data_IF_886869769028
#
_entry.id   IF_886869769028
#
_cell.length_a   1.000
_cell.length_b   1.000
_cell.length_c   1.000
_cell.angle_alpha   90.00
_cell.angle_beta   90.00
_cell.angle_gamma   90.00
#
_symmetry.space_group_name_H-M   'P 1'
#
loop_
_entity.id
_entity.type
_entity.pdbx_description
1 polymer ?
#
# COMPACT_ATOMS: atom_id res chain seq x y z
N UNK A 1 -8.61 29.95 -22.12
CA UNK A 1 -8.58 29.13 -21.20
C UNK A 1 -7.58 27.99 -21.26
N UNK A 2 -5.87 28.50 -20.35
CA UNK A 2 -5.30 27.34 -20.85
C UNK A 2 -5.65 26.33 -20.50
N UNK A 3 -5.37 24.91 -21.35
CA UNK A 3 -6.16 23.85 -21.49
C UNK A 3 -4.85 23.09 -20.50
N UNK A 4 -5.30 22.40 -19.42
CA UNK A 4 -4.01 21.51 -18.95
C UNK A 4 -4.88 19.88 -18.67
N UNK A 5 -3.83 19.18 -19.23
CA UNK A 5 -3.71 17.74 -18.94
C UNK A 5 -4.53 17.15 -18.13
N UNK A 6 -4.26 17.60 -16.80
CA UNK A 6 -5.30 17.23 -16.12
C UNK A 6 -5.48 18.33 -14.84
N UNK A 7 -6.94 17.85 -14.28
CA UNK A 7 -6.98 19.36 -13.19
C UNK A 7 -6.65 19.00 -11.82
N UNK A 8 -5.75 17.94 -11.35
CA UNK A 8 -5.18 17.40 -10.53
C UNK A 8 -4.16 16.32 -10.29
N UNK A 9 -3.05 16.79 -9.87
CA UNK A 9 -1.98 15.88 -10.37
C UNK A 9 -1.00 15.92 -8.40
N UNK A 10 -1.27 14.49 -8.29
CA UNK A 10 -0.89 14.32 -6.75
C UNK A 10 0.82 13.48 -7.61
N UNK A 11 1.45 13.57 -6.44
CA UNK A 11 3.47 13.53 -6.14
C UNK A 11 3.47 12.68 -5.19
N UNK A 12 3.41 11.35 -5.53
CA UNK A 12 3.68 10.17 -4.47
C UNK A 12 2.13 9.61 -4.39
N UNK A 13 2.48 7.91 -4.04
CA UNK A 13 0.85 7.24 -4.28
C UNK A 13 1.06 6.55 -2.70
N UNK A 14 2.04 7.05 -1.66
CA UNK A 14 1.96 6.79 -0.38
C UNK A 14 0.19 6.48 0.57
N UNK A 15 -0.12 6.29 1.25
CA UNK A 15 -1.71 6.63 1.91
C UNK A 15 -2.77 7.93 1.52
N UNK A 16 -1.54 8.88 1.99
CA UNK A 16 -1.84 10.39 1.54
C UNK A 16 -2.38 10.51 0.09
N UNK A 17 -1.28 10.12 -0.70
CA UNK A 17 -1.53 10.32 -2.08
C UNK A 17 -1.86 9.76 -2.72
N UNK A 18 -2.70 8.19 -2.58
CA UNK A 18 -3.45 7.31 -3.70
C UNK A 18 -4.97 7.69 -2.75
N UNK A 19 -5.22 8.33 -0.94
CA UNK A 19 -6.60 8.45 -1.18
C UNK A 19 -7.14 9.91 -2.12
N UNK A 20 -5.87 11.11 -1.29
CA UNK A 20 -6.27 12.25 -2.34
C UNK A 20 -6.64 11.76 -3.80
N UNK A 21 -5.74 10.86 -4.42
CA UNK A 21 -6.19 10.93 -5.93
C UNK A 21 -7.28 10.03 -6.18
N UNK A 22 -7.69 9.14 -5.85
CA UNK A 22 -8.95 8.47 -5.32
C UNK A 22 -10.41 9.32 -5.18
N UNK A 23 -10.22 10.43 -4.59
CA UNK A 23 -11.39 11.43 -4.30
C UNK A 23 -11.23 12.36 -4.78
N UNK A 24 -10.35 13.20 -5.32
CA UNK A 24 -10.12 14.23 -6.84
C UNK A 24 -11.26 13.32 -7.86
N UNK A 25 -10.76 12.08 -8.10
CA UNK A 25 -11.10 11.57 -9.48
C UNK A 25 -12.94 11.19 -9.54
N UNK A 26 -13.10 11.04 -7.43
CA UNK A 26 -14.40 10.56 -7.63
C UNK A 26 -15.36 11.87 -7.43
N UNK A 27 -14.96 12.82 -6.89
CA UNK A 27 -15.47 14.21 -7.06
C UNK A 27 -15.35 14.78 -8.86
N UNK A 28 -15.31 14.11 -9.67
CA UNK A 28 -15.27 14.25 -11.11
C UNK A 28 -13.80 15.45 -11.70
N UNK A 29 -13.16 14.77 -11.16
CA UNK A 29 -12.02 15.96 -11.60
C UNK A 29 -10.81 14.76 -12.49
N UNK A 30 -10.04 15.65 -13.28
CA UNK A 30 -9.60 14.60 -14.67
C UNK A 30 -8.21 14.20 -13.52
N UNK A 31 -7.66 13.62 -12.94
CA UNK A 31 -6.90 13.24 -12.28
C UNK A 31 -5.67 12.05 -12.29
N UNK A 32 -4.03 13.24 -12.10
CA UNK A 32 -3.41 11.64 -12.34
C UNK A 32 -2.33 11.67 -11.26
N UNK A 33 -2.00 10.77 -10.96
CA UNK A 33 -0.68 10.17 -9.57
C UNK A 33 0.79 9.81 -9.84
N UNK A 34 1.56 10.83 -9.78
CA UNK A 34 3.06 10.21 -10.11
C UNK A 34 3.44 9.37 -9.11
N UNK A 35 4.25 8.06 -9.19
CA UNK A 35 5.04 7.20 -8.47
C UNK A 35 6.56 6.61 -8.62
N UNK A 36 6.96 6.73 -7.91
CA UNK A 36 8.68 6.42 -8.27
C UNK A 36 8.73 5.39 -8.46
N UNK A 37 8.04 4.41 -7.57
CA UNK A 37 8.10 2.72 -6.92
C UNK A 37 7.35 2.36 -8.28
N UNK A 38 7.72 1.06 -8.82
CA UNK A 38 7.13 0.26 -9.55
C UNK A 38 5.50 -0.39 -8.82
N UNK A 39 4.87 0.00 -7.64
CA UNK A 39 4.06 -0.26 -6.99
C UNK A 39 3.46 0.63 -6.43
N UNK A 40 1.91 0.95 -6.28
CA UNK A 40 1.01 1.70 -5.54
C UNK A 40 1.20 1.68 -4.08
N UNK A 41 1.11 2.70 -2.98
CA UNK A 41 0.74 2.19 -1.30
C UNK A 41 1.78 2.70 -0.84
N UNK A 42 3.15 3.39 -1.12
CA UNK A 42 4.24 3.56 -0.59
C UNK A 42 4.99 3.21 0.21
N UNK A 43 5.60 3.53 1.17
CA UNK A 43 6.67 3.20 2.42
C UNK A 43 5.36 2.03 3.03
N UNK A 44 4.51 2.73 3.44
CA UNK A 44 3.37 2.04 4.49
C UNK A 44 3.01 0.68 3.87
N UNK A 45 2.69 0.47 2.68
CA UNK A 45 2.19 -0.54 2.32
C UNK A 45 3.14 -1.97 1.57
N UNK A 46 4.19 -1.35 1.10
CA UNK A 46 5.64 -2.03 0.37
C UNK A 46 6.38 -2.46 1.53
N UNK A 47 6.77 -1.78 2.44
CA UNK A 47 8.33 -1.56 3.58
C UNK A 47 7.73 -1.39 5.03
N UNK A 48 6.62 -0.95 5.47
CA UNK A 48 6.55 -0.43 6.30
C UNK A 48 5.47 -0.86 6.72
N UNK A 49 3.80 -0.06 7.11
CA UNK A 49 2.66 -0.63 7.93
C UNK A 49 2.37 -2.03 8.07
N UNK A 50 1.96 -2.10 6.75
CA UNK A 50 1.40 -3.65 6.00
C UNK A 50 2.66 -5.31 6.70
N UNK A 51 3.63 -4.79 5.92
CA UNK A 51 4.97 -6.00 6.28
C UNK A 51 5.02 -6.46 7.72
N UNK A 52 5.07 -5.29 8.69
CA UNK A 52 5.19 -5.08 9.66
C UNK A 52 4.40 -5.99 10.59
N UNK A 53 3.16 -5.30 10.15
CA UNK A 53 1.63 -5.90 11.25
C UNK A 53 1.51 -7.28 10.65
N UNK A 54 1.55 -7.61 9.47
CA UNK A 54 1.75 -9.33 9.06
C UNK A 54 3.01 -10.25 10.09
N UNK A 55 3.91 -9.75 10.48
CA UNK A 55 5.23 -10.22 10.82
C UNK A 55 4.50 -10.24 12.22
N UNK A 56 4.14 -8.95 13.09
CA UNK A 56 3.69 -9.32 14.26
C UNK A 56 2.52 -9.92 14.21
N UNK A 57 1.55 -10.04 13.44
CA UNK A 57 0.64 -10.32 13.70
C UNK A 57 0.78 -12.26 14.10
N UNK A 58 1.74 -12.43 13.01
CA UNK A 58 2.21 -14.25 13.21
C UNK A 58 3.06 -14.39 14.26
N UNK A 59 3.76 -13.22 14.88
CA UNK A 59 4.69 -13.72 16.08
C UNK A 59 3.87 -13.72 17.15
N UNK A 60 2.44 -12.35 17.57
CA UNK A 60 1.72 -12.76 18.30
C UNK A 60 1.16 -14.25 18.88
N UNK A 61 1.09 -15.04 17.70
CA UNK A 61 0.32 -16.50 17.87
C UNK A 61 0.96 -17.20 18.46
N UNK A 62 2.52 -16.98 17.44
CA UNK A 62 3.53 -17.97 17.91
C UNK A 62 4.14 -17.93 19.41
N UNK A 63 3.73 -16.88 20.31
CA UNK A 63 4.17 -16.53 21.29
C UNK A 63 3.15 -17.16 21.92
N UNK A 64 2.05 -16.55 21.74
CA UNK A 64 1.05 -17.07 22.74
C UNK A 64 0.70 -18.76 22.97
N UNK A 65 1.39 -19.26 21.89
CA UNK A 65 1.43 -21.03 21.79
C UNK A 65 2.45 -21.38 22.17
N UNK A 66 3.55 -20.23 22.72
CA UNK A 66 5.11 -21.10 22.94
C UNK A 66 5.33 -20.69 24.99
N UNK A 67 4.42 -19.63 25.01
CA UNK A 67 4.57 -19.19 26.09
C UNK A 67 3.60 -19.85 27.06
N UNK A 68 2.78 -20.43 27.44
CA UNK A 68 1.78 -21.32 28.19
C UNK A 68 0.68 -20.30 28.03
N UNK A 69 0.44 -19.23 27.36
CA UNK A 69 -1.22 -18.54 27.30
C UNK A 69 -2.12 -19.69 27.09
N UNK A 70 -2.31 -20.06 25.54
CA UNK A 70 -2.97 -20.94 25.08
C UNK A 70 -3.58 -22.17 26.26
N UNK A 71 -2.33 -22.52 26.90
CA UNK A 71 -2.65 -24.10 27.91
C UNK A 71 -3.27 -23.56 29.01
N UNK A 72 -3.26 -22.01 29.89
CA UNK A 72 -4.29 -21.75 30.76
C UNK A 72 -5.27 -21.73 30.53
N UNK A 73 -5.93 -21.33 29.22
CA UNK A 73 -7.43 -21.36 28.54
C UNK A 73 -7.76 -23.06 28.32
N UNK A 74 -6.31 -24.01 28.31
CA UNK A 74 -7.05 -25.50 27.76
C UNK A 74 -6.87 -25.63 26.42
N UNK A 75 -5.99 -25.10 25.86
CA UNK A 75 -5.69 -25.30 24.93
C UNK A 75 -3.94 -25.88 24.51
N UNK A 76 -4.07 -27.08 24.72
CA UNK A 76 -3.02 -27.80 24.46
C UNK A 76 -2.37 -27.32 22.99
N UNK A 77 -1.27 -26.79 23.03
CA UNK A 77 -0.27 -27.02 21.45
C UNK A 77 1.19 -27.19 21.31
N UNK A 78 1.64 -27.87 20.62
CA UNK A 78 3.39 -27.86 20.08
C UNK A 78 3.88 -27.20 19.03
N UNK A 79 4.10 -25.69 19.22
CA UNK A 79 4.20 -24.64 17.84
C UNK A 79 5.64 -24.81 17.23
N UNK A 80 5.23 -24.84 15.66
CA UNK A 80 6.70 -25.12 15.38
C UNK A 80 6.77 -23.87 14.22
N UNK A 81 7.52 -23.34 13.98
CA UNK A 81 7.64 -21.71 13.61
C UNK A 81 8.75 -22.38 12.14
N UNK A 82 7.37 -22.25 10.95
CA UNK A 82 8.35 -21.90 9.62
C UNK A 82 8.23 -20.60 9.35
N UNK A 83 9.76 -19.71 9.35
CA UNK A 83 9.59 -19.05 8.62
C UNK A 83 9.24 -18.38 7.02
N UNK A 84 9.51 -19.18 6.55
CA UNK A 84 9.36 -19.48 4.89
C UNK A 84 7.88 -19.25 4.60
N UNK A 85 7.18 -19.85 5.38
CA UNK A 85 5.61 -19.48 4.65
C UNK A 85 5.30 -18.62 5.91
N UNK A 86 5.94 -17.81 6.71
CA UNK A 86 5.43 -16.49 7.79
C UNK A 86 5.98 -15.34 6.72
N UNK A 87 7.06 -15.07 6.25
CA UNK A 87 7.43 -14.74 5.01
C UNK A 87 6.91 -14.07 3.79
N UNK A 88 6.25 -15.84 3.28
CA UNK A 88 5.47 -15.87 2.43
C UNK A 88 3.93 -14.80 2.40
N UNK A 89 3.12 -15.19 3.61
CA UNK A 89 2.06 -14.47 4.25
C UNK A 89 2.32 -13.00 4.10
N UNK A 90 3.12 -12.64 4.80
CA UNK A 90 3.66 -11.17 4.36
C UNK A 90 3.62 -10.63 3.27
N UNK A 91 4.59 -11.19 2.28
CA UNK A 91 4.60 -10.87 0.69
C UNK A 91 3.30 -10.89 0.27
N UNK A 92 2.54 -12.05 0.57
CA UNK A 92 1.08 -11.78 -0.15
C UNK A 92 0.28 -10.74 0.30
N UNK A 93 0.24 -10.66 1.38
CA UNK A 93 -0.39 -9.04 2.30
C UNK A 93 0.12 -7.88 1.43
N UNK A 94 1.09 -7.56 1.01
CA UNK A 94 2.08 -6.63 0.40
C UNK A 94 0.84 -6.24 -0.99
N UNK A 95 1.07 -7.54 -1.64
CA UNK A 95 1.05 -7.66 -2.76
C UNK A 95 -1.06 -7.41 -3.07
N UNK A 96 -1.33 -8.30 -2.30
CA UNK A 96 -2.77 -8.04 -1.69
C UNK A 96 -3.23 -6.72 -2.45
N UNK A 97 -2.67 -5.69 -1.50
CA UNK A 97 -3.21 -4.33 -0.99
C UNK A 97 -2.69 -3.52 -2.18
N UNK A 98 -1.49 -3.43 -2.12
CA UNK A 98 -0.89 -2.70 -3.71
C UNK A 98 -1.34 -3.07 -5.28
N UNK A 99 -2.00 -4.20 -5.14
CA UNK A 99 -2.80 -4.52 -6.49
C UNK A 99 -4.36 -3.82 -6.15
N UNK A 100 -4.87 -4.14 -4.99
CA UNK A 100 -5.87 -3.23 -4.68
C UNK A 100 -5.84 -1.89 -4.66
N UNK A 101 -5.02 -1.29 -4.69
CA UNK A 101 -4.89 0.23 -4.79
C UNK A 101 -4.77 0.64 -6.14
N UNK A 102 -3.89 -0.35 -6.99
CA UNK A 102 -3.82 -0.26 -8.08
C UNK A 102 -5.18 -0.59 -9.10
N UNK A 103 -6.12 -1.70 -8.81
CA UNK A 103 -7.48 -1.85 -8.98
C UNK A 103 -8.24 -0.04 -8.55
N UNK A 104 -8.65 0.23 -7.67
CA UNK A 104 -8.76 1.32 -6.97
C UNK A 104 -8.97 2.57 -8.23
N UNK A 105 -7.27 2.46 -8.48
CA UNK A 105 -6.88 3.23 -9.64
C UNK A 105 -7.67 3.42 -10.41
N UNK A 106 -7.55 2.31 -11.76
CA UNK A 106 -7.86 1.92 -12.84
C UNK A 106 -10.09 1.86 -12.63
N UNK A 107 -10.13 1.56 -11.27
CA UNK A 107 -11.93 1.76 -11.65
C UNK A 107 -12.31 3.34 -11.14
N UNK A 108 -11.63 4.31 -10.10
CA UNK A 108 -11.75 5.48 -10.13
C UNK A 108 -10.95 6.26 -11.71
N UNK A 109 -10.70 5.87 -12.85
CA UNK A 109 -10.26 6.60 -13.82
C UNK A 109 -8.63 7.34 -13.13
N UNK A 110 -8.18 6.73 -12.36
CA UNK A 110 -6.76 8.23 -11.81
C UNK A 110 -6.08 7.69 -12.94
N UNK A 111 -5.19 8.51 -13.45
CA UNK A 111 -3.94 7.70 -14.39
C UNK A 111 -2.76 7.71 -13.68
N UNK A 112 -1.95 7.04 -13.24
CA UNK A 112 -0.81 6.79 -12.87
C UNK A 112 0.30 6.44 -13.61
N UNK A 113 1.19 7.81 -13.76
CA UNK A 113 2.42 8.06 -14.25
C UNK A 113 3.90 7.49 -13.29
N UNK A 114 4.45 6.61 -13.88
CA UNK A 114 5.51 5.91 -13.67
C UNK A 114 6.86 6.62 -13.32
N UNK A 115 7.34 7.37 -12.38
CA UNK A 115 8.46 7.84 -12.63
C UNK A 115 8.62 8.54 -11.13
N UNK A 116 10.11 9.28 -11.18
CA UNK A 116 10.14 10.60 -10.51
C UNK A 116 9.49 12.09 -10.94
N UNK A 117 8.53 12.32 -10.42
CA UNK A 117 8.16 13.67 -10.38
C UNK A 117 8.96 14.94 -9.77
N UNK A 118 9.51 15.70 -10.88
CA UNK A 118 9.51 16.92 -10.48
C UNK A 118 9.09 18.38 -10.93
N UNK A 119 8.95 19.47 -10.39
CA UNK A 119 8.12 20.71 -10.71
C UNK A 119 9.48 21.55 -11.97
N UNK A 120 8.95 21.55 -13.28
CA UNK A 120 9.45 22.62 -14.31
C UNK A 120 9.06 23.73 -14.13
N UNK A 121 7.68 24.10 -14.46
CA UNK A 121 7.36 25.38 -13.55
C UNK A 121 5.85 25.53 -12.51
N UNK A 122 4.87 26.49 -12.27
CA UNK A 122 4.04 26.91 -11.62
C UNK A 122 2.58 25.54 -12.00
N UNK A 123 2.95 24.93 -13.52
CA UNK A 123 1.72 24.48 -13.49
C UNK A 123 2.09 22.77 -14.66
N UNK A 124 3.56 22.73 -14.83
CA UNK A 124 4.21 21.75 -15.43
C UNK A 124 4.77 20.73 -14.56
N UNK A 125 4.60 19.69 -14.14
CA UNK A 125 5.78 18.60 -13.65
C UNK A 125 5.93 17.53 -14.93
N UNK A 126 7.16 17.15 -14.63
CA UNK A 126 7.74 16.18 -15.53
C UNK A 126 7.92 14.78 -14.81
N UNK A 127 7.68 13.79 -15.29
CA UNK A 127 7.64 12.36 -14.75
C UNK A 127 8.73 11.61 -15.25
#
# INVERSE_FOLDING_TARGET
MAEYDYDVLVIGAGPGGYVAAIRAAQLGLKTACAESRDTLGGTCLNVGCIPSKAMLHASEYFNAASNGTMAEMGIEVTPKLDLDKMHAQRRDAVEGLTKGVAFLFKKNKVDWKKGHATFQDAHTVKV
#
